data_IF_833896523763
#
_entry.id   IF_833896523763
#
_cell.length_a   1.000
_cell.length_b   1.000
_cell.length_c   1.000
_cell.angle_alpha   90.00
_cell.angle_beta   90.00
_cell.angle_gamma   90.00
#
_symmetry.space_group_name_H-M   'P 1'
#
loop_
_entity.id
_entity.type
_entity.pdbx_description
1 polymer ?
#
# COMPACT_ATOMS: atom_id res chain seq x y z
N UNK A 1 25.87 -8.67 12.75
CA UNK A 1 25.29 -7.37 11.69
C UNK A 1 23.82 -7.84 11.00
N UNK A 2 23.40 -6.78 10.97
CA UNK A 2 21.55 -6.76 10.31
C UNK A 2 22.14 -6.94 9.13
N UNK A 3 21.52 -7.64 8.23
CA UNK A 3 21.36 -7.63 6.86
C UNK A 3 21.14 -6.31 6.32
N UNK A 4 21.89 -5.76 5.53
CA UNK A 4 21.58 -4.52 5.02
C UNK A 4 20.40 -4.95 3.42
N UNK A 5 19.55 -4.01 3.63
CA UNK A 5 18.62 -3.31 2.69
C UNK A 5 19.22 -3.03 1.40
N UNK A 6 19.11 -3.50 0.21
CA UNK A 6 19.63 -3.37 -1.18
C UNK A 6 18.80 -3.05 -1.67
N UNK A 7 17.42 -3.00 -1.94
CA UNK A 7 16.29 -2.82 -2.70
C UNK A 7 14.90 -2.62 -1.83
N UNK A 8 13.66 -2.39 -1.74
CA UNK A 8 12.54 -2.02 -1.74
C UNK A 8 11.32 -1.84 -2.85
N UNK A 9 10.70 -2.92 -2.83
CA UNK A 9 9.58 -2.84 -3.49
C UNK A 9 8.09 -2.58 -2.73
N UNK A 10 7.29 -1.86 -3.12
CA UNK A 10 6.41 -1.45 -2.82
C UNK A 10 5.22 -1.50 -3.98
N UNK A 11 4.02 -2.02 -3.36
CA UNK A 11 2.72 -2.36 -4.51
C UNK A 11 1.93 -2.06 -3.98
N UNK A 12 1.16 -1.10 -4.41
CA UNK A 12 0.00 -0.33 -3.78
C UNK A 12 0.13 0.23 -2.45
N UNK A 13 1.02 0.98 -1.74
CA UNK A 13 1.94 1.01 0.15
C UNK A 13 0.55 2.39 0.24
N UNK A 14 0.49 1.69 1.32
CA UNK A 14 -0.60 2.67 2.29
C UNK A 14 -0.15 3.87 2.55
N UNK A 15 0.62 4.33 2.48
CA UNK A 15 1.03 5.89 2.99
C UNK A 15 -0.21 6.79 3.50
N UNK A 16 -1.41 6.72 2.79
CA UNK A 16 -2.66 7.25 3.53
C UNK A 16 -3.89 6.54 2.79
N UNK A 17 -4.74 6.31 3.50
CA UNK A 17 -6.11 6.08 3.03
C UNK A 17 -6.80 7.00 1.53
N UNK A 18 -7.44 6.57 0.58
CA UNK A 18 -8.33 7.26 -0.21
C UNK A 18 -9.02 8.18 0.42
N UNK A 19 -9.96 7.72 1.14
CA UNK A 19 -11.01 8.46 2.04
C UNK A 19 -10.79 9.29 3.27
N UNK A 20 -10.77 10.26 3.06
CA UNK A 20 -10.18 11.49 3.91
C UNK A 20 -10.80 11.16 4.83
N UNK A 21 -12.02 10.79 5.63
CA UNK A 21 -12.75 10.91 6.49
C UNK A 21 -11.72 9.73 7.43
N UNK A 22 -10.74 8.72 7.03
CA UNK A 22 -10.37 7.91 7.76
C UNK A 22 -9.57 8.81 9.01
N UNK A 23 -8.79 9.65 8.98
CA UNK A 23 -8.19 10.97 9.70
C UNK A 23 -9.18 10.96 10.86
N UNK A 24 -9.87 10.84 11.19
CA UNK A 24 -11.05 10.87 11.80
C UNK A 24 -10.75 9.30 13.13
N UNK A 25 -10.12 8.46 12.68
CA UNK A 25 -10.00 7.45 13.47
C UNK A 25 -8.17 7.61 14.17
N UNK A 26 -7.51 8.82 14.11
CA UNK A 26 -6.23 9.15 14.58
C UNK A 26 -6.78 10.14 15.62
N UNK A 27 -8.26 10.60 15.88
CA UNK A 27 -8.84 11.24 17.12
C UNK A 27 -8.49 10.30 18.34
N UNK A 28 -8.42 11.13 19.68
CA UNK A 28 -8.22 10.06 21.31
C UNK A 28 -9.82 9.42 21.08
N UNK A 29 -10.47 9.86 20.79
CA UNK A 29 -12.12 9.33 20.16
C UNK A 29 -12.45 8.64 19.52
N UNK A 30 -12.16 8.53 18.03
CA UNK A 30 -12.52 8.40 16.72
C UNK A 30 -12.94 7.39 16.47
N UNK A 31 -11.90 6.32 16.79
CA UNK A 31 -12.19 4.39 17.10
C UNK A 31 -13.77 4.66 17.46
N UNK A 32 -13.86 4.91 18.68
CA UNK A 32 -15.33 5.01 19.06
C UNK A 32 -16.41 5.17 18.54
N UNK A 33 -15.99 6.36 17.83
CA UNK A 33 -16.96 6.86 17.08
C UNK A 33 -17.31 5.89 15.73
N UNK A 34 -16.26 5.65 15.14
CA UNK A 34 -16.09 4.68 13.77
C UNK A 34 -17.09 3.55 14.92
N UNK A 35 -16.74 2.88 15.47
CA UNK A 35 -17.38 1.84 16.06
C UNK A 35 -19.05 1.70 15.90
N UNK A 36 -19.44 3.04 16.68
CA UNK A 36 -20.31 3.47 16.67
C UNK A 36 -21.53 3.85 15.56
N UNK A 37 -20.87 4.06 14.22
CA UNK A 37 -21.27 4.46 13.03
C UNK A 37 -21.38 3.17 12.12
N UNK A 38 -20.07 2.18 11.89
CA UNK A 38 -19.54 1.18 11.21
C UNK A 38 -19.95 -0.30 11.59
N UNK A 39 -20.30 0.04 13.21
CA UNK A 39 -20.34 -1.20 13.73
C UNK A 39 -18.79 -1.53 14.29
N UNK A 40 -18.48 -2.76 14.94
CA UNK A 40 -17.83 -3.36 15.96
C UNK A 40 -16.73 -4.41 15.14
N UNK A 41 -16.95 -4.57 13.84
CA UNK A 41 -16.58 -5.50 12.78
C UNK A 41 -17.11 -4.85 11.11
N UNK A 42 -16.05 -4.99 10.60
CA UNK A 42 -16.19 -4.48 9.20
C UNK A 42 -15.66 -6.34 8.71
N UNK A 43 -16.44 -5.74 7.43
CA UNK A 43 -16.33 -7.79 6.62
C UNK A 43 -15.52 -6.96 5.39
N UNK A 44 -14.76 -7.79 4.43
CA UNK A 44 -14.34 -7.46 3.58
C UNK A 44 -15.64 -8.13 1.81
N UNK A 45 -15.86 -7.55 1.23
CA UNK A 45 -16.02 -8.08 -0.45
C UNK A 45 -15.04 -9.12 -0.53
N UNK A 46 -15.63 -10.24 -1.35
CA UNK A 46 -14.57 -11.26 -1.88
C UNK A 46 -15.15 -11.73 -3.47
N UNK A 47 -14.54 -11.82 -4.25
CA UNK A 47 -14.89 -12.11 -5.33
C UNK A 47 -14.97 -13.80 -5.91
N UNK A 48 -14.65 -14.39 -4.65
CA UNK A 48 -15.44 -15.84 -5.06
C UNK A 48 -14.67 -16.37 -3.47
N UNK A 49 -14.99 -17.92 -3.40
CA UNK A 49 -14.87 -18.71 -2.20
C UNK A 49 -13.14 -18.54 -1.67
N UNK A 50 -12.13 -18.79 -3.14
CA UNK A 50 -11.50 -19.12 -3.20
C UNK A 50 -10.45 -17.60 -2.72
N UNK A 51 -10.58 -16.23 -3.14
CA UNK A 51 -10.40 -15.19 -2.58
C UNK A 51 -10.48 -14.60 -0.79
N UNK A 52 -11.86 -15.27 -0.79
CA UNK A 52 -12.70 -15.16 1.14
C UNK A 52 -11.36 -16.30 2.13
N UNK A 53 -10.83 -17.23 1.02
CA UNK A 53 -10.05 -18.39 1.91
C UNK A 53 -8.41 -17.31 3.02
N UNK A 54 -7.91 -16.43 1.60
CA UNK A 54 -6.77 -15.96 1.97
C UNK A 54 -6.78 -14.23 2.38
N UNK A 55 -8.11 -13.84 2.71
CA UNK A 55 -8.22 -12.85 3.74
C UNK A 55 -8.83 -13.26 5.17
N UNK A 56 -8.49 -12.01 6.37
CA UNK A 56 -9.11 -12.22 7.42
C UNK A 56 -10.30 -10.99 7.33
N UNK A 57 -11.23 -11.85 7.40
CA UNK A 57 -12.62 -10.92 7.46
C UNK A 57 -13.73 -12.24 8.38
N UNK A 58 -14.81 -11.27 9.51
CA UNK A 58 -14.33 -10.15 10.16
C UNK A 58 -13.40 -9.49 10.65
N UNK A 59 -12.78 -8.02 10.07
CA UNK A 59 -11.85 -7.79 11.24
C UNK A 59 -12.84 -6.62 12.21
N UNK A 60 -11.69 -6.23 13.34
CA UNK A 60 -12.13 -5.49 14.03
C UNK A 60 -12.08 -4.14 13.05
N UNK A 61 -13.50 -2.98 13.63
CA UNK A 61 -12.96 -1.54 12.69
C UNK A 61 -11.86 -1.02 13.92
N UNK A 62 -11.79 -1.23 14.82
CA UNK A 62 -10.22 -0.55 15.96
C UNK A 62 -9.40 -0.79 15.28
N UNK A 63 -9.21 -1.87 14.10
CA UNK A 63 -7.82 -2.24 13.29
C UNK A 63 -7.55 -1.11 12.94
N UNK A 64 -8.05 -0.56 12.38
CA UNK A 64 -8.13 0.75 11.21
C UNK A 64 -6.86 1.76 11.44
N UNK A 65 -7.76 1.95 12.92
CA UNK A 65 -6.75 3.06 13.95
C UNK A 65 -5.60 3.03 13.75
N UNK A 66 -5.22 1.80 14.13
CA UNK A 66 -3.41 1.39 14.26
C UNK A 66 -2.53 1.51 12.86
N UNK A 67 -3.44 0.77 12.19
CA UNK A 67 -3.01 0.60 10.70
C UNK A 67 -2.95 2.76 10.51
N UNK A 68 -4.05 3.20 10.86
CA UNK A 68 -3.74 5.03 10.52
C UNK A 68 -2.66 5.34 11.58
N UNK A 69 -2.51 4.89 12.52
CA UNK A 69 -1.41 5.79 13.23
C UNK A 69 0.01 5.39 12.56
N UNK A 70 0.24 4.14 12.28
CA UNK A 70 1.63 3.63 11.80
C UNK A 70 1.60 4.31 10.35
N UNK A 71 0.76 4.76 9.35
CA UNK A 71 0.68 5.19 8.22
C UNK A 71 1.53 6.70 8.91
N UNK A 72 0.42 7.00 10.12
CA UNK A 72 0.73 8.18 10.09
C UNK A 72 2.26 8.93 10.34
N UNK A 73 3.14 7.87 11.41
CA UNK A 73 4.28 8.18 11.74
C UNK A 73 5.19 7.97 10.47
N UNK A 74 4.91 7.21 9.94
CA UNK A 74 6.15 6.81 8.25
C UNK A 74 5.35 8.21 7.53
N UNK A 75 4.53 9.11 7.40
CA UNK A 75 4.33 10.25 6.57
C UNK A 75 5.36 11.26 7.32
N UNK A 76 5.31 11.87 8.87
CA UNK A 76 6.08 12.41 9.68
C UNK A 76 7.77 12.03 9.63
N UNK A 77 8.01 10.72 8.94
CA UNK A 77 9.32 10.84 8.93
C UNK A 77 10.15 11.44 8.05
N UNK A 78 11.52 12.26 8.22
CA UNK A 78 12.68 12.55 7.61
C UNK A 78 12.92 11.62 6.82
N UNK A 79 12.64 11.87 5.59
CA UNK A 79 12.79 10.77 4.36
C UNK A 79 14.53 10.70 3.59
N UNK A 80 15.09 12.56 4.14
CA UNK A 80 16.30 12.88 3.56
C UNK A 80 17.15 12.09 3.75
N UNK A 81 17.99 11.07 4.89
CA UNK A 81 18.53 9.95 4.54
C UNK A 81 18.18 8.53 4.46
N UNK A 82 16.88 8.56 3.68
CA UNK A 82 16.51 7.18 2.98
C UNK A 82 17.25 7.35 1.68
N UNK A 83 18.54 5.99 1.70
CA UNK A 83 18.96 6.11 0.54
C UNK A 83 18.97 4.45 -0.23
N UNK A 84 18.19 3.41 0.49
CA UNK A 84 17.76 2.37 -0.34
C UNK A 84 17.20 2.20 -1.75
N UNK A 85 17.44 2.27 -2.79
CA UNK A 85 17.17 1.98 -3.71
C UNK A 85 15.49 1.15 -3.99
N UNK A 86 14.56 2.25 -4.21
CA UNK A 86 13.67 1.81 -4.10
C UNK A 86 12.59 1.75 -5.17
N UNK A 87 11.26 0.94 -5.73
CA UNK A 87 10.60 0.74 -6.87
C UNK A 87 9.35 1.05 -6.06
N UNK A 88 8.29 2.02 -6.85
CA UNK A 88 7.24 1.47 -6.48
C UNK A 88 5.77 1.61 -7.06
N UNK A 89 5.09 0.52 -7.48
CA UNK A 89 3.84 0.58 -7.86
C UNK A 89 2.58 0.90 -7.78
N UNK A 90 1.87 1.50 -8.88
CA UNK A 90 0.60 2.61 -8.17
C UNK A 90 -0.46 2.53 -9.18
N UNK A 91 -1.67 2.14 -8.63
CA UNK A 91 -2.32 2.78 -10.03
C UNK A 91 -3.19 3.97 -9.55
N UNK A 92 -3.57 4.73 -10.76
CA UNK A 92 -4.31 6.16 -10.18
C UNK A 92 -5.30 6.10 -10.31
N UNK A 93 -6.12 5.00 -10.41
CA UNK A 93 -7.23 5.05 -9.79
C UNK A 93 -7.44 3.87 -8.78
N UNK A 94 -6.34 3.46 -8.06
CA UNK A 94 -6.63 2.72 -6.51
C UNK A 94 -7.76 3.56 -5.53
N UNK A 95 -8.82 2.65 -5.38
CA UNK A 95 -9.64 2.77 -4.59
C UNK A 95 -9.30 2.99 -3.13
N UNK A 96 -8.59 2.38 -2.53
CA UNK A 96 -8.35 2.21 -0.99
C UNK A 96 -7.26 2.96 -0.77
N UNK A 97 -6.11 3.76 -1.45
CA UNK A 97 -4.51 4.00 -1.00
C UNK A 97 -4.78 5.42 -1.98
N UNK A 98 -4.28 6.56 -1.18
CA UNK A 98 -4.19 7.49 -1.72
C UNK A 98 -2.84 7.19 -2.93
N UNK A 99 -3.44 7.49 -4.27
CA UNK A 99 -2.35 7.41 -5.25
C UNK A 99 -1.19 8.86 -4.88
N UNK A 100 -1.55 10.16 -4.94
CA UNK A 100 -1.32 11.29 -4.76
C UNK A 100 -0.48 11.40 -3.08
N UNK A 101 -0.70 10.81 -2.40
CA UNK A 101 0.22 10.57 -0.90
C UNK A 101 1.16 9.25 -1.16
N UNK A 102 1.29 8.88 -1.88
CA UNK A 102 2.56 7.14 -2.40
C UNK A 102 3.60 8.42 -3.15
N UNK A 103 2.71 8.86 -4.56
CA UNK A 103 3.46 9.80 -5.41
C UNK A 103 4.26 10.89 -4.42
N UNK A 104 4.32 11.80 -3.69
CA UNK A 104 4.68 12.80 -2.69
C UNK A 104 5.76 11.64 -1.82
N UNK A 105 5.54 10.42 -1.50
CA UNK A 105 6.50 9.93 -0.58
C UNK A 105 7.33 9.40 -1.54
N UNK A 106 7.41 9.28 -2.83
CA UNK A 106 8.37 8.94 -3.63
C UNK A 106 9.03 9.65 -3.51
N UNK A 107 8.61 11.39 -4.35
CA UNK A 107 9.25 11.92 -4.36
C UNK A 107 10.16 12.58 -2.98
N UNK A 108 9.90 12.47 -2.23
CA UNK A 108 10.95 12.83 -0.86
C UNK A 108 11.64 11.82 -0.87
N UNK A 109 12.02 10.59 -1.01
CA UNK A 109 12.83 9.65 -1.05
C UNK A 109 14.44 10.54 -1.40
N UNK A 110 15.22 10.11 -0.76
CA UNK A 110 16.59 10.57 -1.29
C UNK A 110 17.23 9.43 -1.85
N UNK A 111 17.15 8.17 -2.35
CA UNK A 111 17.48 7.67 -3.09
C UNK A 111 17.88 7.51 -4.29
N UNK A 112 18.83 7.24 -5.15
CA UNK A 112 19.54 7.82 -6.06
C UNK A 112 18.36 6.65 -7.49
N UNK A 113 18.49 5.12 -7.02
CA UNK A 113 18.17 4.79 -8.03
C UNK A 113 16.81 4.65 -7.48
N UNK A 114 15.56 5.60 -8.22
CA UNK A 114 14.08 5.06 -7.74
C UNK A 114 13.25 5.07 -9.12
N UNK A 115 12.37 4.14 -8.81
CA UNK A 115 11.61 4.41 -10.07
C UNK A 115 9.96 4.58 -9.63
N UNK A 116 9.12 4.78 -9.77
CA UNK A 116 7.44 4.68 -10.05
C UNK A 116 6.73 4.40 -11.12
N UNK A 117 6.58 3.43 -11.11
CA UNK A 117 5.34 2.62 -12.00
C UNK A 117 3.96 2.87 -12.15
N UNK A 118 3.15 2.91 -13.05
CA UNK A 118 2.02 3.12 -12.96
C UNK A 118 1.40 1.67 -13.49
N UNK A 119 0.24 1.26 -12.44
CA UNK A 119 -0.52 0.14 -13.45
C UNK A 119 -1.36 0.65 -13.43
N UNK A 120 -1.89 0.66 -14.54
CA UNK A 120 -3.27 1.10 -14.81
C UNK A 120 -4.48 -0.23 -15.86
N UNK A 121 -4.14 -1.66 -15.74
CA UNK A 121 -4.32 -2.49 -16.57
C UNK A 121 -4.51 -3.67 -15.33
N UNK A 122 -4.65 -3.14 -14.16
CA UNK A 122 -4.61 -4.62 -13.07
C UNK A 122 -6.39 -5.37 -13.17
N UNK A 123 -6.48 -6.59 -12.88
CA UNK A 123 -7.77 -7.05 -12.97
C UNK A 123 -8.34 -6.62 -11.39
N UNK A 124 -7.79 -6.37 -10.71
CA UNK A 124 -8.58 -5.93 -9.66
C UNK A 124 -10.06 -4.95 -9.73
N UNK A 125 -10.94 -4.97 -9.07
CA UNK A 125 -12.33 -3.95 -9.32
C UNK A 125 -11.66 -2.99 -8.49
N UNK A 126 -11.19 -2.74 -7.39
CA UNK A 126 -10.32 -1.69 -6.28
C UNK A 126 -9.09 -1.04 -7.09
N UNK A 127 -8.64 -1.53 -8.04
CA UNK A 127 -7.46 -1.28 -8.53
C UNK A 127 -6.27 -1.16 -7.75
N UNK A 128 -6.63 -1.84 -6.74
CA UNK A 128 -5.42 -2.03 -5.42
C UNK A 128 -4.17 -3.22 -5.43
N UNK A 129 -5.18 -4.51 -5.52
CA UNK A 129 -4.11 -5.20 -5.48
C UNK A 129 -3.56 -5.24 -7.31
N UNK A 130 -2.55 -4.89 -7.20
CA UNK A 130 -1.72 -4.76 -8.82
C UNK A 130 -1.04 -6.23 -9.04
N UNK A 131 -0.81 -7.35 -8.32
CA UNK A 131 -0.37 -8.53 -8.50
C UNK A 131 -0.43 -9.70 -7.74
N UNK A 132 -0.28 -11.25 -8.31
CA UNK A 132 -1.36 -12.24 -7.66
C UNK A 132 -2.15 -12.86 -7.84
N UNK A 133 -2.08 -14.38 -8.29
CA UNK A 133 -3.21 -15.04 -9.35
C UNK A 133 -4.36 -15.30 -8.46
N UNK A 134 -4.70 -14.24 -7.60
CA UNK A 134 -6.17 -14.01 -7.03
C UNK A 134 -7.16 -13.11 -7.77
N UNK A 135 -6.42 -12.04 -7.75
CA UNK A 135 -6.98 -10.68 -7.79
C UNK A 135 -6.25 -9.72 -9.29
N UNK A 136 -4.76 -10.04 -9.61
CA UNK A 136 -4.56 -9.45 -10.71
C UNK A 136 -3.86 -10.24 -11.52
N UNK A 137 -3.63 -11.61 -11.81
CA UNK A 137 -3.07 -12.12 -12.17
C UNK A 137 -2.22 -11.86 -14.09
N UNK A 138 -3.44 -10.59 -14.06
CA UNK A 138 -2.14 -10.23 -15.74
C UNK A 138 -1.43 -9.39 -15.79
N UNK A 139 -1.08 -8.55 -14.34
CA UNK A 139 0.08 -8.02 -14.02
C UNK A 139 0.67 -8.52 -13.87
N UNK A 140 0.92 -9.51 -12.76
CA UNK A 140 1.63 -10.33 -12.20
C UNK A 140 3.23 -10.18 -12.43
N UNK A 141 3.26 -11.19 -14.28
CA UNK A 141 4.51 -11.39 -14.70
C UNK A 141 5.01 -9.96 -15.34
N UNK A 142 4.14 -8.98 -15.11
CA UNK A 142 5.03 -7.58 -15.89
C UNK A 142 5.57 -7.22 -14.69
N UNK A 143 5.17 -7.18 -13.18
CA UNK A 143 5.29 -6.39 -12.17
C UNK A 143 6.89 -6.86 -11.77
N UNK A 144 6.53 -8.52 -11.96
CA UNK A 144 8.23 -9.62 -11.63
C UNK A 144 8.88 -8.69 -12.17
N UNK A 145 9.20 -8.87 -13.71
CA UNK A 145 9.50 -8.81 -14.74
C UNK A 145 10.74 -7.23 -14.41
N UNK A 146 9.93 -6.56 -13.99
CA UNK A 146 10.13 -4.70 -13.92
C UNK A 146 11.10 -4.86 -12.53
N UNK A 147 10.63 -5.44 -11.13
CA UNK A 147 11.53 -6.08 -10.09
C UNK A 147 12.67 -6.65 -10.24
N UNK A 148 12.70 -7.88 -11.45
CA UNK A 148 14.21 -8.53 -12.06
C UNK A 148 15.10 -7.62 -12.54
N UNK A 149 14.24 -6.56 -13.78
CA UNK A 149 15.25 -5.34 -14.21
C UNK A 149 15.74 -4.42 -13.25
N UNK A 150 15.36 -4.18 -12.52
CA UNK A 150 15.71 -3.21 -11.57
C UNK A 150 16.54 -3.09 -10.56
N UNK A 151 16.78 -4.83 -10.01
CA UNK A 151 17.59 -5.52 -9.39
C UNK A 151 18.70 -5.65 -10.23
N UNK A 152 18.80 -6.03 -11.20
CA UNK A 152 20.12 -6.11 -12.07
C UNK A 152 20.70 -4.45 -12.29
N UNK A 153 20.33 -3.80 -12.74
CA UNK A 153 20.63 -2.71 -13.10
C UNK A 153 21.14 -1.80 -11.68
N UNK A 154 20.60 -1.88 -10.27
CA UNK A 154 21.14 -1.31 -9.34
C UNK A 154 22.33 -2.01 -8.64
N UNK A 155 22.61 -2.67 -9.11
CA UNK A 155 23.56 -3.80 -8.92
C UNK A 155 24.97 -3.85 -10.26
N UNK A 156 24.63 -2.20 -10.68
CA UNK A 156 25.93 -2.31 -11.82
C UNK A 156 26.59 -1.16 -11.10
#
# INVERSE_FOLDING_TARGET
QTPEITALFLISPNIKPRDPRADVLLLPWGTKLAEMIAGKYQSLQFNNEEDRQHWTSPYPTKSAGAVLGITKILRDQDLSHFKTSTMIFMSPDDKIVDPIAAKEFFDNLSAKDKSFVIISDSDDPADHVLAGDLRSPSTTKKIAHQIINFIKESNR
#
